data_IF_714124320536
#
_entry.id   IF_714124320536
#
_cell.length_a   1.000
_cell.length_b   1.000
_cell.length_c   1.000
_cell.angle_alpha   90.00
_cell.angle_beta   90.00
_cell.angle_gamma   90.00
#
_symmetry.space_group_name_H-M   'P 1'
#
loop_
_entity.id
_entity.type
_entity.pdbx_description
1 polymer ?
#
# COMPACT_ATOMS: atom_id res chain seq x y z
N UNK A 1 -8.37 17.16 -18.36
CA UNK A 1 -9.20 15.89 -18.50
C UNK A 1 -8.19 14.89 -19.07
N UNK A 2 -8.25 14.08 -18.60
CA UNK A 2 -7.29 12.33 -18.94
C UNK A 2 -8.82 11.83 -19.50
N UNK A 3 -8.70 11.64 -21.04
CA UNK A 3 -10.07 10.77 -21.73
C UNK A 3 -9.54 9.42 -21.15
N UNK A 4 -10.24 8.42 -20.64
CA UNK A 4 -10.17 7.39 -20.43
C UNK A 4 -9.55 6.17 -21.63
N UNK A 5 -8.90 5.29 -21.67
CA UNK A 5 -8.93 5.04 -23.13
C UNK A 5 -10.06 4.12 -23.95
N UNK A 6 -10.17 3.79 -24.97
CA UNK A 6 -11.67 3.38 -25.25
C UNK A 6 -11.56 2.06 -25.16
N UNK A 7 -9.75 1.39 -25.24
CA UNK A 7 -10.21 0.23 -25.38
C UNK A 7 -8.60 -0.09 -24.59
N UNK A 8 -8.87 -0.67 -23.31
CA UNK A 8 -7.70 -1.15 -22.46
C UNK A 8 -7.10 -2.33 -23.28
N UNK A 9 -6.02 -2.53 -23.53
CA UNK A 9 -5.72 -4.23 -23.85
C UNK A 9 -6.66 -5.09 -23.18
N UNK A 10 -6.91 -6.32 -23.82
CA UNK A 10 -7.13 -7.08 -23.60
C UNK A 10 -6.60 -8.08 -22.35
N UNK A 11 -5.53 -7.66 -21.62
CA UNK A 11 -4.61 -8.47 -20.45
C UNK A 11 -5.16 -7.60 -19.11
N UNK A 12 -5.37 -6.36 -19.09
CA UNK A 12 -5.71 -5.54 -17.87
C UNK A 12 -6.91 -5.73 -17.07
N UNK A 13 -6.90 -6.54 -16.24
CA UNK A 13 -8.11 -6.59 -15.08
C UNK A 13 -8.49 -6.02 -14.43
N UNK A 14 -7.42 -4.77 -13.75
CA UNK A 14 -7.43 -4.39 -12.75
C UNK A 14 -7.64 -2.82 -13.21
N UNK A 15 -7.87 -1.82 -12.66
CA UNK A 15 -7.53 -0.55 -13.32
C UNK A 15 -7.07 0.61 -11.94
N UNK A 16 -6.92 1.59 -11.88
CA UNK A 16 -6.84 2.93 -11.06
C UNK A 16 -7.64 3.66 -11.79
N UNK A 17 -9.01 4.48 -11.34
CA UNK A 17 -9.86 5.42 -11.80
C UNK A 17 -9.15 6.69 -11.41
N UNK A 18 -9.34 7.74 -12.88
CA UNK A 18 -8.51 8.89 -12.91
C UNK A 18 -9.16 9.32 -11.34
N UNK A 19 -8.66 10.54 -11.28
CA UNK A 19 -8.64 11.50 -10.37
C UNK A 19 -8.91 11.62 -8.67
N UNK A 20 -8.44 10.16 -8.22
CA UNK A 20 -8.78 9.33 -7.08
C UNK A 20 -7.25 10.71 -6.34
N UNK A 21 -7.72 11.31 -5.11
CA UNK A 21 -6.83 11.74 -4.24
C UNK A 21 -5.10 11.14 -4.00
N UNK A 22 -4.06 11.45 -3.95
CA UNK A 22 -3.08 10.68 -3.50
C UNK A 22 -3.28 10.77 -1.71
N UNK A 23 -4.01 11.17 -1.09
CA UNK A 23 -4.50 10.57 0.10
C UNK A 23 -4.94 8.83 -0.30
N UNK A 24 -6.08 9.01 -0.81
CA UNK A 24 -6.78 7.99 -0.93
C UNK A 24 -5.62 6.95 -1.14
N UNK A 25 -4.94 7.25 -2.30
CA UNK A 25 -4.18 6.20 -2.71
C UNK A 25 -3.08 5.44 -1.70
N UNK A 26 -2.58 6.51 -1.13
CA UNK A 26 -1.72 6.35 0.24
C UNK A 26 -2.57 5.52 1.21
N UNK A 27 -3.33 5.67 1.75
CA UNK A 27 -4.77 4.87 2.58
C UNK A 27 -4.92 3.43 2.10
N UNK A 28 -4.74 3.08 0.59
CA UNK A 28 -5.74 2.12 -0.35
C UNK A 28 -3.96 1.00 -0.32
N UNK A 29 -2.81 1.90 -0.16
CA UNK A 29 -1.33 1.28 -0.38
C UNK A 29 -1.65 0.40 1.39
N UNK A 30 -1.28 1.31 1.92
CA UNK A 30 -1.04 0.99 3.39
C UNK A 30 -2.21 -0.10 3.81
N UNK A 31 -2.91 -0.05 3.57
CA UNK A 31 -4.28 -1.31 4.41
C UNK A 31 -3.73 -2.32 2.88
N UNK A 32 -3.52 -2.13 2.17
CA UNK A 32 -2.84 -3.58 1.08
C UNK A 32 -1.76 -3.94 1.76
N UNK A 33 -0.73 -2.99 2.28
CA UNK A 33 0.34 -3.73 2.68
C UNK A 33 0.20 -4.42 3.97
N UNK A 34 -0.74 -3.87 4.61
CA UNK A 34 -1.12 -4.48 5.96
C UNK A 34 -1.87 -5.99 5.68
N UNK A 35 -2.98 -6.36 4.75
CA UNK A 35 -3.34 -7.23 4.24
C UNK A 35 -2.32 -8.28 3.73
N UNK A 36 -1.19 -7.54 2.84
CA UNK A 36 0.04 -8.73 2.36
C UNK A 36 0.85 -9.45 3.48
N UNK A 37 1.14 -8.68 4.03
CA UNK A 37 2.31 -8.66 6.24
C UNK A 37 1.21 -9.43 6.43
N UNK A 38 -0.26 -9.84 6.94
CA UNK A 38 -0.88 -10.47 7.49
C UNK A 38 -1.02 -12.02 6.63
N UNK A 39 -1.03 -12.22 5.62
CA UNK A 39 -1.39 -13.40 4.65
C UNK A 39 0.05 -14.06 4.80
N UNK A 40 1.17 -13.32 4.68
CA UNK A 40 2.76 -13.56 4.71
C UNK A 40 3.17 -14.29 5.72
N UNK A 41 2.65 -13.28 6.98
CA UNK A 41 3.12 -14.41 8.15
C UNK A 41 1.91 -15.45 8.63
N UNK A 42 0.83 -15.50 8.16
CA UNK A 42 0.06 -16.85 8.29
C UNK A 42 0.78 -17.94 7.52
N UNK A 43 1.06 -17.60 6.06
CA UNK A 43 1.65 -18.23 5.54
C UNK A 43 3.24 -18.85 5.88
N UNK A 44 3.63 -17.91 6.58
CA UNK A 44 5.19 -18.18 6.92
C UNK A 44 4.69 -19.80 8.29
N UNK A 45 3.79 -19.88 9.03
CA UNK A 45 3.41 -20.75 9.88
C UNK A 45 3.20 -22.25 8.93
N UNK A 46 2.99 -22.33 7.79
CA UNK A 46 3.27 -23.63 7.28
C UNK A 46 4.59 -24.15 6.71
N UNK A 47 5.04 -22.96 6.57
CA UNK A 47 6.58 -23.22 5.86
C UNK A 47 7.52 -23.59 6.75
N UNK A 48 8.65 -24.66 6.44
CA UNK A 48 9.86 -24.68 7.59
C UNK A 48 11.09 -24.56 7.27
N UNK A 49 11.97 -24.10 7.57
CA UNK A 49 13.76 -23.93 7.78
C UNK A 49 13.90 -22.30 6.84
N UNK A 50 14.54 -22.60 5.91
CA UNK A 50 14.91 -21.26 4.84
C UNK A 50 13.77 -20.92 4.44
N UNK A 51 12.37 -21.72 3.93
CA UNK A 51 11.42 -21.09 3.05
C UNK A 51 10.51 -20.16 4.27
N UNK A 52 10.41 -20.15 5.80
CA UNK A 52 10.09 -19.69 6.69
C UNK A 52 10.96 -18.76 6.75
N UNK A 53 11.95 -18.59 6.63
CA UNK A 53 12.87 -17.53 7.00
C UNK A 53 12.22 -16.21 5.61
N UNK A 54 12.74 -16.93 4.30
CA UNK A 54 12.23 -15.75 3.48
C UNK A 54 10.81 -15.48 3.52
N UNK A 55 9.60 -16.26 4.02
CA UNK A 55 8.39 -15.37 4.16
C UNK A 55 8.55 -14.39 5.19
N UNK A 56 9.45 -14.59 6.25
CA UNK A 56 9.48 -13.68 7.28
C UNK A 56 9.83 -12.16 7.22
N UNK A 57 11.53 -12.59 6.09
CA UNK A 57 11.74 -11.53 5.75
C UNK A 57 10.94 -10.78 4.25
N UNK A 58 10.27 -11.53 3.83
CA UNK A 58 9.15 -10.71 3.06
C UNK A 58 8.17 -9.84 4.02
N UNK A 59 7.45 -10.28 5.18
CA UNK A 59 6.68 -9.72 5.70
C UNK A 59 7.60 -8.49 6.14
N UNK A 60 8.52 -8.18 6.31
CA UNK A 60 9.21 -7.45 7.14
C UNK A 60 9.73 -6.42 5.77
N UNK A 61 10.10 -6.21 4.57
CA UNK A 61 10.20 -5.37 3.81
C UNK A 61 8.46 -5.12 3.08
N UNK A 62 7.41 -5.56 3.64
CA UNK A 62 6.24 -5.47 2.94
C UNK A 62 5.74 -4.08 4.39
N UNK A 63 6.31 -4.52 6.34
CA UNK A 63 5.85 -3.60 6.93
C UNK A 63 7.03 -2.16 6.82
N UNK A 64 8.20 -2.30 6.33
CA UNK A 64 8.55 -1.33 6.19
C UNK A 64 8.00 -0.47 4.66
N UNK A 65 7.88 -0.46 4.08
CA UNK A 65 7.27 -0.48 3.36
C UNK A 65 5.99 0.46 3.23
N UNK A 66 4.92 0.18 4.71
CA UNK A 66 3.96 0.63 5.20
C UNK A 66 4.20 1.19 6.01
N UNK A 67 5.03 1.51 6.89
CA UNK A 67 5.45 2.22 7.13
C UNK A 67 6.27 3.94 6.41
N UNK A 68 6.41 3.64 5.59
CA UNK A 68 7.15 4.49 4.38
C UNK A 68 5.49 5.05 4.24
N UNK A 69 4.77 4.01 3.85
CA UNK A 69 3.79 4.68 3.41
C UNK A 69 3.11 5.98 4.71
N UNK A 70 2.72 5.39 5.28
CA UNK A 70 2.17 5.90 6.29
C UNK A 70 2.30 7.30 6.89
N UNK A 71 4.28 7.32 6.57
CA UNK A 71 5.03 8.88 7.03
C UNK A 71 4.19 9.49 5.73
N UNK A 72 4.52 9.19 4.23
CA UNK A 72 4.15 9.96 3.25
C UNK A 72 2.75 10.69 3.73
N UNK A 73 2.12 10.21 4.40
CA UNK A 73 0.33 10.55 4.59
C UNK A 73 0.28 11.25 6.04
N UNK A 74 1.08 10.90 6.64
CA UNK A 74 1.13 12.04 8.03
C UNK A 74 1.69 13.25 8.16
N UNK A 75 3.05 13.40 7.09
CA UNK A 75 3.16 14.58 6.53
C UNK A 75 2.37 15.87 5.55
N UNK A 76 1.41 15.05 5.32
CA UNK A 76 0.55 15.23 4.71
C UNK A 76 -0.95 16.51 5.10
N UNK A 77 -0.76 15.64 6.36
CA UNK A 77 -1.97 16.31 7.49
C UNK A 77 -1.23 17.90 7.28
N UNK A 78 -2.30 18.71 7.63
CA UNK A 78 -1.97 20.18 7.62
C UNK A 78 -1.39 20.49 9.07
N UNK A 79 -0.32 20.98 9.16
CA UNK A 79 0.08 21.36 10.71
C UNK A 79 -0.65 22.16 11.96
N UNK A 80 -0.87 21.96 12.95
CA UNK A 80 -2.12 22.55 14.16
C UNK A 80 -1.79 23.95 14.26
N UNK A 81 -0.58 24.62 13.68
CA UNK A 81 -0.21 25.64 13.89
C UNK A 81 -0.76 26.96 13.00
N UNK A 82 -2.10 26.62 12.37
CA UNK A 82 -2.91 27.42 11.58
C UNK A 82 -4.18 27.97 11.87
N UNK A 83 -4.09 28.03 13.34
CA UNK A 83 -5.22 29.27 13.68
C UNK A 83 -4.79 30.13 14.05
N UNK A 84 -5.06 31.80 13.72
CA UNK A 84 -5.06 32.78 13.30
C UNK A 84 -5.63 33.42 14.61
N UNK A 85 -4.82 34.07 15.73
CA UNK A 85 -5.55 34.64 16.76
C UNK A 85 -4.99 36.44 16.91
#
# INVERSE_FOLDING_TARGET
>A
MIKPTPNPPPSVILTLIDGISTEDLLVNLTENLASAHALTCDFAFDLEGTQREGALGIAQLLEVGRLLAERLLDDRAPSPEAEPA
#
